data_IF_478654648769
#
_entry.id   IF_478654648769
#
_cell.length_a   1.000
_cell.length_b   1.000
_cell.length_c   1.000
_cell.angle_alpha   90.00
_cell.angle_beta   90.00
_cell.angle_gamma   90.00
#
_symmetry.space_group_name_H-M   'P 1'
#
loop_
_entity.id
_entity.type
_entity.pdbx_description
1 polymer ?
#
# COMPACT_ATOMS: atom_id res chain seq x y z
N UNK A 1 13.77 -13.47 -2.00
CA UNK A 1 13.18 -12.17 -1.16
C UNK A 1 12.33 -11.68 -1.51
N UNK A 2 11.36 -11.52 -2.47
CA UNK A 2 9.97 -11.21 -2.65
C UNK A 2 8.73 -11.52 -1.93
N UNK A 3 9.02 -12.56 -1.15
CA UNK A 3 8.09 -13.26 -0.49
C UNK A 3 8.20 -13.04 1.19
N UNK A 4 9.48 -12.57 1.79
CA UNK A 4 9.18 -11.94 3.04
C UNK A 4 8.51 -10.44 3.37
N UNK A 5 8.68 -9.81 2.13
CA UNK A 5 8.32 -8.44 1.87
C UNK A 5 7.15 -8.34 1.76
N UNK A 6 6.23 -8.95 1.27
CA UNK A 6 5.49 -9.12 0.73
C UNK A 6 3.99 -9.55 1.86
N UNK A 7 4.87 -10.64 2.65
CA UNK A 7 4.43 -11.28 4.04
C UNK A 7 4.02 -9.71 5.03
N UNK A 8 5.42 -9.21 5.21
CA UNK A 8 5.83 -7.84 6.33
C UNK A 8 4.39 -6.88 5.42
N UNK A 9 4.51 -6.24 4.47
CA UNK A 9 3.14 -5.38 3.91
C UNK A 9 2.18 -5.72 4.10
N UNK A 10 1.67 -7.37 3.84
CA UNK A 10 0.24 -7.62 4.33
C UNK A 10 0.32 -7.61 6.06
N UNK A 11 0.87 -8.04 6.37
CA UNK A 11 0.48 -7.92 8.28
C UNK A 11 0.48 -6.22 8.72
N UNK A 12 1.16 -5.50 8.02
CA UNK A 12 0.82 -3.78 8.25
C UNK A 12 -0.31 -3.81 7.54
N UNK A 13 -0.94 -4.37 6.36
CA UNK A 13 -1.99 -3.55 5.96
C UNK A 13 -3.15 -4.29 6.46
N UNK A 14 -3.07 -5.00 6.78
CA UNK A 14 -3.99 -6.16 8.19
C UNK A 14 -4.46 -5.62 9.71
N UNK A 15 -3.52 -5.12 9.77
CA UNK A 15 -3.43 -4.51 11.21
C UNK A 15 -3.87 -2.88 11.09
N UNK A 16 -3.18 -2.28 9.80
CA UNK A 16 -3.73 -1.04 9.71
C UNK A 16 -5.20 -0.33 8.66
N UNK A 17 -5.36 -1.39 7.69
CA UNK A 17 -6.34 -1.17 6.93
C UNK A 17 -7.51 -2.04 7.03
N UNK A 18 -7.26 -3.10 8.09
CA UNK A 18 -8.03 -4.45 7.90
C UNK A 18 -8.22 -5.35 6.52
N UNK A 19 -7.45 -4.79 5.28
CA UNK A 19 -7.33 -5.64 3.98
C UNK A 19 -5.91 -6.29 4.21
N UNK A 20 -5.72 -7.36 2.92
CA UNK A 20 -4.49 -7.52 2.21
C UNK A 20 -4.23 -7.30 0.56
N UNK A 21 -3.18 -7.11 0.29
CA UNK A 21 -3.04 -6.96 -0.99
C UNK A 21 -2.99 -8.53 -1.47
N UNK A 22 -3.70 -8.99 -2.90
CA UNK A 22 -3.18 -10.19 -3.68
C UNK A 22 -1.95 -9.93 -4.28
N UNK A 23 -1.41 -10.76 -4.07
CA UNK A 23 0.19 -11.25 -4.77
C UNK A 23 0.30 -10.48 -5.80
N UNK A 24 -0.78 -10.71 -7.04
CA UNK A 24 -0.76 -10.03 -8.47
C UNK A 24 -0.80 -8.60 -8.10
N UNK A 25 -1.82 -8.09 -7.40
CA UNK A 25 -1.87 -6.63 -7.08
C UNK A 25 0.12 -5.90 -6.75
N UNK A 26 0.22 -6.63 -5.43
CA UNK A 26 1.88 -6.86 -5.54
C UNK A 26 2.73 -6.67 -6.35
N UNK A 27 2.63 -7.55 -7.14
CA UNK A 27 3.88 -7.68 -8.60
C UNK A 27 3.09 -6.81 -9.06
N UNK A 28 1.97 -6.30 -9.46
CA UNK A 28 1.85 -5.09 -10.30
C UNK A 28 2.68 -3.90 -9.79
N UNK A 29 2.36 -3.40 -8.16
CA UNK A 29 2.63 -2.69 -7.51
C UNK A 29 4.19 -2.75 -7.74
N UNK A 30 4.84 -3.83 -7.87
CA UNK A 30 6.59 -4.10 -7.90
C UNK A 30 6.86 -3.58 -9.42
N UNK A 31 6.30 -3.46 -10.27
CA UNK A 31 6.27 -3.15 -11.97
C UNK A 31 6.09 -1.41 -11.95
N UNK A 32 5.09 -0.80 -11.17
CA UNK A 32 4.62 -0.06 -11.00
C UNK A 32 6.19 1.10 -11.16
N UNK A 33 6.60 0.70 -9.30
CA UNK A 33 7.22 1.25 -8.40
C UNK A 33 8.76 1.14 -9.08
N UNK A 34 8.98 0.29 -10.24
CA UNK A 34 10.46 0.52 -11.65
C UNK A 34 10.30 1.02 -12.40
N UNK A 35 9.28 1.16 -13.03
CA UNK A 35 8.57 2.78 -13.85
C UNK A 35 9.00 4.31 -13.57
N UNK A 36 8.77 4.53 -11.92
CA UNK A 36 9.16 5.85 -11.16
C UNK A 36 8.27 7.00 -12.13
N UNK A 37 7.39 6.75 -12.58
CA UNK A 37 6.42 7.27 -12.99
C UNK A 37 4.92 7.98 -11.95
N UNK A 38 4.82 8.82 -11.50
CA UNK A 38 3.61 9.32 -10.81
C UNK A 38 2.59 9.13 -11.54
N UNK A 39 1.36 7.41 -11.11
CA UNK A 39 0.45 7.66 -11.72
C UNK A 39 -1.07 7.69 -10.69
N UNK A 40 -2.07 8.14 -11.49
CA UNK A 40 -3.67 8.77 -10.59
C UNK A 40 -2.87 9.04 -8.88
N UNK A 41 -2.08 10.17 -8.86
CA UNK A 41 -1.32 10.66 -7.08
C UNK A 41 -0.72 9.20 -6.34
N UNK A 42 -0.63 8.11 -6.55
CA UNK A 42 0.16 7.10 -6.06
C UNK A 42 1.53 7.23 -6.13
N UNK A 43 1.96 7.39 -5.06
CA UNK A 43 4.11 7.79 -5.62
C UNK A 43 4.37 6.31 -5.30
N UNK A 44 5.57 6.06 -6.84
CA UNK A 44 5.96 5.01 -6.79
C UNK A 44 7.49 4.43 -6.17
N UNK A 45 6.88 4.87 -4.90
CA UNK A 45 7.76 4.29 -3.41
C UNK A 45 7.27 3.04 -3.12
N UNK A 46 8.03 2.02 -3.13
CA UNK A 46 7.56 0.81 -2.37
C UNK A 46 7.52 0.87 -0.50
N UNK A 47 6.09 1.17 -0.20
CA UNK A 47 6.20 0.86 0.92
C UNK A 47 4.66 0.39 0.82
N UNK A 48 4.17 -0.19 1.87
CA UNK A 48 2.66 -0.71 2.26
C UNK A 48 1.50 0.01 2.21
N UNK A 49 1.90 1.43 2.51
CA UNK A 49 0.76 2.44 2.40
C UNK A 49 0.52 2.68 0.53
N UNK A 50 1.36 3.07 0.04
CA UNK A 50 1.36 3.05 -1.39
C UNK A 50 0.94 2.03 -2.07
N UNK A 51 1.37 0.42 -1.60
CA UNK A 51 0.57 -0.62 -2.24
C UNK A 51 -0.45 -1.33 -1.71
N UNK A 52 -1.34 -0.59 -0.80
CA UNK A 52 -2.76 -0.34 -0.47
C UNK A 52 -3.40 1.18 -1.33
N UNK A 53 -2.47 1.91 -1.50
CA UNK A 53 -3.50 3.60 -2.18
C UNK A 53 -3.45 2.85 -3.58
N UNK A 54 -2.57 2.20 -4.13
CA UNK A 54 -2.75 1.39 -5.48
C UNK A 54 -3.45 -0.24 -5.86
N UNK A 55 -3.86 -0.79 -5.15
CA UNK A 55 -4.48 -2.14 -4.90
C UNK A 55 -6.02 -1.29 -4.41
N UNK A 56 -6.29 -0.39 -3.71
CA UNK A 56 -7.24 0.51 -4.05
C UNK A 56 -8.10 1.58 -4.85
N UNK A 57 -7.12 1.95 -5.68
CA UNK A 57 -7.02 2.91 -6.48
C UNK A 57 -7.44 4.09 -6.18
N UNK A 58 -6.85 4.40 -4.99
CA UNK A 58 -7.18 5.72 -4.09
C UNK A 58 -5.47 6.48 -4.37
N UNK A 59 -5.34 7.72 -4.43
CA UNK A 59 -4.03 8.71 -3.96
C UNK A 59 -3.26 8.33 -2.65
N UNK A 60 -1.56 8.19 -2.53
CA UNK A 60 -1.18 7.92 -1.28
C UNK A 60 -1.79 8.75 -0.12
N UNK A 61 -2.33 10.17 -0.70
CA UNK A 61 -2.71 10.82 0.46
C UNK A 61 -3.80 10.58 0.96
N UNK A 62 -4.63 10.12 0.64
CA UNK A 62 -5.85 9.28 1.07
C UNK A 62 -5.50 8.18 1.75
N UNK A 63 -4.91 7.15 1.24
CA UNK A 63 -4.47 6.39 2.18
C UNK A 63 -3.57 6.38 3.54
N UNK A 64 -2.99 7.66 3.48
CA UNK A 64 -2.19 8.50 4.61
C UNK A 64 -2.89 8.84 5.70
N UNK A 65 -4.05 9.62 4.95
CA UNK A 65 -5.45 9.92 5.87
C UNK A 65 -6.02 8.65 7.03
N UNK A 66 -6.37 7.52 5.53
CA UNK A 66 -7.22 6.43 6.17
C UNK A 66 -6.04 6.29 7.36
N UNK A 67 -5.51 5.95 7.40
CA UNK A 67 -3.91 5.76 8.18
C UNK A 67 -3.82 6.26 9.95
N UNK A 68 -4.26 7.38 9.34
CA UNK A 68 -4.22 8.69 10.48
C UNK A 68 -5.39 8.11 11.32
N UNK A 69 -6.35 8.44 10.77
CA UNK A 69 -7.99 8.62 11.12
C UNK A 69 -7.96 7.57 11.97
N UNK A 70 -7.83 6.34 11.68
CA UNK A 70 -7.90 4.74 12.29
C UNK A 70 -6.82 4.79 13.77
N UNK A 71 -5.28 5.60 13.29
CA UNK A 71 -4.63 5.45 14.59
C UNK A 71 -5.20 6.54 15.47
N UNK A 72 -6.41 7.63 15.13
CA UNK A 72 -7.06 8.28 16.50
C UNK A 72 -8.47 7.93 16.94
N UNK A 73 -8.78 6.61 16.16
CA UNK A 73 -9.84 5.54 16.67
C UNK A 73 -9.49 4.68 17.74
N UNK A 74 -8.53 4.31 17.53
CA UNK A 74 -7.73 3.01 18.35
C UNK A 74 -7.02 3.70 19.52
N UNK A 75 -6.97 5.05 19.60
CA UNK A 75 -6.57 6.21 20.78
C UNK A 75 -6.98 6.50 22.02
#
# INVERSE_FOLDING_TARGET
>A
MTQTLFKAYNEFLKKRYGRSASKETYENFIGYCRRGVMENGVKPILNPVNLYAFGCGISSAEAVDLLFEKAVADG
#
